data_IF_579437108684
#
_entry.id   IF_579437108684
#
_cell.length_a   1.000
_cell.length_b   1.000
_cell.length_c   1.000
_cell.angle_alpha   90.00
_cell.angle_beta   90.00
_cell.angle_gamma   90.00
#
_symmetry.space_group_name_H-M   'P 1'
#
loop_
_entity.id
_entity.type
_entity.pdbx_description
1 polymer ?
#
# COMPACT_ATOMS: atom_id res chain seq x y z
N UNK A 1 -64.25 -33.72 8.89
CA UNK A 1 -63.17 -33.85 8.17
C UNK A 1 -62.04 -32.69 8.12
N UNK A 2 -61.13 -33.13 8.39
CA UNK A 2 -60.16 -31.62 8.85
C UNK A 2 -59.35 -31.13 7.41
N UNK A 3 -59.59 -30.25 6.68
CA UNK A 3 -58.20 -29.53 5.77
C UNK A 3 -57.89 -28.46 5.72
N UNK A 4 -57.67 -27.78 6.87
CA UNK A 4 -56.82 -26.07 6.95
C UNK A 4 -55.96 -26.45 8.01
N UNK A 5 -54.58 -26.51 7.76
CA UNK A 5 -53.39 -26.18 8.07
C UNK A 5 -52.09 -26.61 7.09
N UNK A 6 -52.05 -25.76 6.03
CA UNK A 6 -51.01 -25.42 5.08
C UNK A 6 -50.63 -24.59 4.75
N UNK A 7 -51.55 -22.95 4.93
CA UNK A 7 -51.38 -22.10 4.46
C UNK A 7 -50.45 -21.16 5.45
N UNK A 8 -50.13 -21.30 6.40
CA UNK A 8 -48.85 -20.34 7.18
C UNK A 8 -47.68 -21.06 7.14
N UNK A 9 -47.22 -22.50 6.93
CA UNK A 9 -46.38 -22.71 7.10
C UNK A 9 -45.53 -22.45 5.55
N UNK A 10 -45.74 -22.55 4.67
CA UNK A 10 -45.26 -21.93 3.30
C UNK A 10 -44.87 -20.22 3.21
N UNK A 11 -45.82 -19.70 4.02
CA UNK A 11 -45.43 -18.13 4.20
C UNK A 11 -44.45 -18.12 4.85
N UNK A 12 -43.94 -18.71 6.35
CA UNK A 12 -43.05 -18.80 6.98
C UNK A 12 -41.64 -19.10 6.39
N UNK A 13 -41.72 -20.49 5.36
CA UNK A 13 -40.71 -21.38 4.95
C UNK A 13 -40.03 -20.19 3.77
N UNK A 14 -41.43 -19.34 2.93
CA UNK A 14 -40.93 -18.13 2.02
C UNK A 14 -39.96 -16.68 2.56
N UNK A 15 -40.57 -16.68 3.64
CA UNK A 15 -39.77 -15.38 4.17
C UNK A 15 -38.62 -15.66 4.73
N UNK A 16 -38.60 -17.13 5.48
CA UNK A 16 -37.21 -17.25 5.76
C UNK A 16 -36.10 -17.56 4.84
N UNK A 17 -36.39 -18.18 3.70
CA UNK A 17 -35.54 -18.38 2.38
C UNK A 17 -35.21 -16.79 1.83
N UNK A 18 -36.32 -16.57 2.10
CA UNK A 18 -36.03 -14.75 1.58
C UNK A 18 -34.80 -13.81 2.30
N UNK A 19 -35.20 -13.77 3.55
CA UNK A 19 -34.35 -13.94 5.14
C UNK A 19 -32.20 -14.22 4.48
N UNK A 20 -32.83 -15.59 4.71
CA UNK A 20 -31.34 -16.01 4.18
C UNK A 20 -30.63 -15.30 3.11
N UNK A 21 -31.25 -15.03 1.64
CA UNK A 21 -30.60 -15.22 0.48
C UNK A 21 -30.39 -13.29 0.59
N UNK A 22 -31.45 -12.73 1.29
CA UNK A 22 -30.95 -11.22 1.71
C UNK A 22 -29.56 -10.89 2.64
N UNK A 23 -29.20 -11.98 3.54
CA UNK A 23 -28.12 -12.04 4.88
C UNK A 23 -27.01 -12.66 3.49
N UNK A 24 -27.20 -13.69 3.06
CA UNK A 24 -25.73 -13.87 2.16
C UNK A 24 -25.66 -13.04 0.72
N UNK A 25 -26.59 -12.24 0.23
CA UNK A 25 -25.85 -11.26 -0.18
C UNK A 25 -25.32 -10.14 0.30
N UNK A 26 -26.10 -9.41 1.19
CA UNK A 26 -24.97 -8.62 2.27
C UNK A 26 -23.68 -8.78 2.87
N UNK A 27 -23.84 -10.19 3.23
CA UNK A 27 -22.26 -10.84 3.35
C UNK A 27 -21.40 -11.15 2.39
N UNK A 28 -21.75 -11.38 1.18
CA UNK A 28 -21.52 -11.50 0.08
C UNK A 28 -20.50 -9.97 -0.65
N UNK A 29 -21.52 -8.62 -0.49
CA UNK A 29 -21.21 -7.68 -0.46
C UNK A 29 -20.20 -6.72 0.06
N UNK A 30 -19.74 -7.34 1.41
CA UNK A 30 -19.10 -7.53 2.18
C UNK A 30 -17.74 -7.53 2.42
N UNK A 31 -17.79 -9.09 1.93
CA UNK A 31 -16.26 -9.70 1.36
C UNK A 31 -16.37 -9.19 0.04
N UNK A 32 -16.62 -8.66 -0.78
CA UNK A 32 -16.05 -8.46 -2.07
C UNK A 32 -15.49 -6.73 -1.69
N UNK A 33 -16.43 -5.79 -0.68
CA UNK A 33 -15.57 -4.34 -0.15
C UNK A 33 -14.37 -4.97 0.43
N UNK A 34 -14.32 -6.22 1.10
CA UNK A 34 -13.01 -5.98 1.99
C UNK A 34 -11.93 -6.96 0.90
N UNK A 35 -12.48 -7.00 -0.32
CA UNK A 35 -11.46 -7.38 -1.04
C UNK A 35 -11.01 -6.38 -2.26
N UNK A 36 -11.92 -5.49 -2.18
CA UNK A 36 -11.23 -4.33 -2.76
C UNK A 36 -10.25 -3.40 -1.84
N UNK A 37 -10.55 -3.69 -0.76
CA UNK A 37 -9.10 -2.89 0.09
C UNK A 37 -7.95 -3.81 0.50
N UNK A 38 -8.11 -5.52 -0.12
CA UNK A 38 -6.64 -5.75 0.11
C UNK A 38 -6.39 -5.80 -1.20
N UNK A 39 -7.15 -5.58 -2.37
CA UNK A 39 -6.66 -5.87 -3.81
C UNK A 39 -6.73 -4.19 -4.27
N UNK A 40 -5.51 -3.41 -3.75
CA UNK A 40 -5.33 -2.15 -3.79
C UNK A 40 -5.39 -1.35 -5.27
N UNK A 41 -5.84 -1.12 -5.84
CA UNK A 41 -6.27 -0.10 -7.09
C UNK A 41 -5.25 1.09 -7.07
N UNK A 42 -4.11 0.84 -7.23
CA UNK A 42 -3.49 1.45 -7.37
C UNK A 42 -3.26 2.50 -8.38
N UNK A 43 -4.16 3.61 -8.31
CA UNK A 43 -4.27 4.75 -9.06
C UNK A 43 -2.80 5.26 -9.86
N UNK A 44 -2.53 4.68 -10.92
CA UNK A 44 -1.47 5.05 -11.76
C UNK A 44 -1.26 6.36 -11.86
N UNK A 45 -0.36 6.79 -11.10
CA UNK A 45 0.24 8.06 -11.73
C UNK A 45 1.29 8.02 -12.45
N UNK A 46 0.31 8.60 -13.69
CA UNK A 46 1.35 8.95 -15.02
C UNK A 46 2.75 9.76 -14.79
N UNK A 47 3.87 9.32 -13.55
CA UNK A 47 5.23 9.40 -14.14
C UNK A 47 5.69 9.11 -15.35
N UNK A 48 5.63 10.26 -16.16
CA UNK A 48 6.49 9.89 -17.59
C UNK A 48 7.70 9.00 -17.49
N UNK A 49 7.96 7.77 -16.43
CA UNK A 49 9.00 7.65 -16.74
C UNK A 49 9.53 6.79 -18.26
N UNK A 50 10.68 7.83 -18.28
CA UNK A 50 11.23 7.27 -19.77
C UNK A 50 12.42 6.44 -18.72
N UNK A 51 12.29 4.82 -18.79
CA UNK A 51 12.67 4.07 -18.68
C UNK A 51 13.73 3.75 -19.96
N UNK A 52 15.00 4.51 -20.12
CA UNK A 52 16.14 4.37 -20.31
C UNK A 52 16.41 2.87 -20.29
N UNK A 53 16.72 2.10 -21.65
CA UNK A 53 16.87 0.34 -20.88
C UNK A 53 18.00 0.32 -19.87
N UNK A 54 17.72 -0.77 -19.40
CA UNK A 54 18.73 -1.22 -18.28
C UNK A 54 18.32 -1.15 -17.05
N UNK A 55 17.64 -2.18 -16.11
CA UNK A 55 17.66 -2.41 -14.68
C UNK A 55 18.48 -1.39 -13.96
N UNK A 56 18.71 -0.05 -13.45
CA UNK A 56 18.94 0.18 -12.08
C UNK A 56 19.86 -0.08 -11.69
N UNK A 57 21.10 -0.09 -11.36
CA UNK A 57 22.03 -0.87 -10.22
C UNK A 57 20.92 -0.76 -8.71
N UNK A 58 19.77 0.33 -8.68
CA UNK A 58 19.40 0.49 -7.69
C UNK A 58 18.10 -0.66 -7.55
N UNK A 59 17.64 -0.62 -8.47
CA UNK A 59 16.35 -1.66 -8.54
C UNK A 59 16.79 -2.92 -8.54
N UNK A 60 18.03 -3.54 -8.78
CA UNK A 60 18.52 -4.78 -8.42
C UNK A 60 18.71 -5.18 -7.10
N UNK A 61 18.77 -4.35 -6.36
CA UNK A 61 19.34 -4.70 -5.15
C UNK A 61 18.11 -4.48 -4.01
N UNK A 62 16.98 -3.88 -4.83
CA UNK A 62 15.66 -3.95 -3.87
C UNK A 62 15.15 -2.67 -3.39
N UNK A 63 16.43 -1.15 -3.96
CA UNK A 63 16.38 0.00 -3.69
C UNK A 63 15.21 0.48 -4.74
N UNK A 64 14.97 2.14 -4.05
CA UNK A 64 13.81 2.86 -4.71
C UNK A 64 14.63 4.00 -4.84
N UNK A 65 15.01 4.70 -6.09
CA UNK A 65 15.40 6.06 -6.40
C UNK A 65 14.61 7.17 -5.88
N UNK A 66 14.75 7.43 -5.03
CA UNK A 66 14.07 9.19 -4.17
C UNK A 66 14.67 10.11 -5.18
N UNK A 67 14.05 11.07 -5.48
CA UNK A 67 14.75 12.57 -5.67
C UNK A 67 14.08 13.71 -4.43
N UNK A 68 14.71 14.37 -4.36
CA UNK A 68 14.33 15.46 -3.30
C UNK A 68 12.92 15.81 -3.53
N UNK A 69 12.17 16.09 -1.89
CA UNK A 69 11.13 16.45 -2.41
C UNK A 69 9.77 15.46 -2.99
N UNK A 70 10.80 14.23 -3.39
CA UNK A 70 9.54 13.00 -3.61
C UNK A 70 9.31 12.37 -2.36
N UNK A 71 7.83 12.12 -1.91
CA UNK A 71 7.18 11.57 -1.03
C UNK A 71 7.33 9.90 -1.43
N UNK A 72 7.44 8.53 -1.16
CA UNK A 72 6.91 7.47 -0.84
C UNK A 72 6.02 7.54 0.07
N UNK A 73 5.08 6.02 -0.13
CA UNK A 73 4.58 5.43 1.40
C UNK A 73 5.49 3.89 1.12
N UNK A 74 5.58 3.60 2.17
CA UNK A 74 6.43 2.61 2.98
C UNK A 74 5.84 2.04 3.91
N UNK A 75 5.22 0.46 3.82
CA UNK A 75 4.21 -0.06 5.01
C UNK A 75 3.77 0.74 5.82
N UNK A 76 2.52 1.83 4.89
CA UNK A 76 2.10 2.93 5.75
C UNK A 76 2.39 3.75 6.14
N UNK A 77 4.18 3.95 5.94
CA UNK A 77 4.91 5.09 6.50
C UNK A 77 5.35 6.23 5.22
N UNK A 78 4.83 7.50 5.78
CA UNK A 78 5.75 8.24 4.56
C UNK A 78 6.88 8.18 4.60
N UNK A 79 7.41 7.88 3.67
CA UNK A 79 9.48 8.71 3.56
C UNK A 79 9.35 9.61 2.69
N UNK A 80 10.11 10.69 2.76
CA UNK A 80 10.16 11.90 2.26
C UNK A 80 11.76 12.35 1.74
N UNK A 81 12.85 11.79 0.94
CA UNK A 81 13.85 12.67 0.69
C UNK A 81 13.95 14.03 0.67
N UNK A 82 14.34 14.73 1.69
CA UNK A 82 14.56 16.57 2.06
C UNK A 82 15.26 16.98 1.49
N UNK A 83 16.71 15.89 1.30
CA UNK A 83 17.58 17.05 0.71
C UNK A 83 18.84 15.63 0.44
N UNK A 84 19.36 15.88 -0.53
CA UNK A 84 20.69 14.97 -1.28
C UNK A 84 22.14 15.70 -1.40
N UNK A 85 23.19 14.47 -1.28
CA UNK A 85 24.34 15.04 -1.83
C UNK A 85 24.88 13.72 -2.01
N UNK A 86 26.43 14.23 -2.27
CA UNK A 86 27.28 12.30 -2.36
C UNK A 86 27.58 12.21 -0.92
N UNK A 87 27.71 12.40 0.14
CA UNK A 87 27.94 12.00 1.35
C UNK A 87 26.60 11.73 2.21
N UNK A 88 25.81 12.22 1.95
CA UNK A 88 24.56 12.38 2.53
C UNK A 88 23.40 12.60 2.39
N UNK A 89 22.31 11.68 2.74
CA UNK A 89 20.95 12.31 2.50
C UNK A 89 20.09 12.52 4.03
N UNK A 90 19.27 13.67 3.77
CA UNK A 90 18.66 13.87 4.76
C UNK A 90 17.01 13.16 4.76
N UNK A 91 16.72 12.03 5.13
CA UNK A 91 15.16 11.65 5.46
C UNK A 91 14.02 11.55 6.35
N UNK A 92 13.04 12.21 5.88
CA UNK A 92 11.88 12.59 6.63
C UNK A 92 11.06 10.79 6.93
N UNK A 93 10.97 10.42 8.11
CA UNK A 93 10.19 9.46 7.99
C UNK A 93 8.98 9.83 9.13
N UNK A 94 7.72 9.82 8.16
CA UNK A 94 6.20 10.49 9.30
C UNK A 94 6.92 11.87 9.81
N UNK A 95 7.30 12.88 9.71
CA UNK A 95 7.53 14.09 10.69
C UNK A 95 8.73 13.86 11.58
N UNK A 96 9.62 12.71 11.42
CA UNK A 96 11.15 12.29 11.94
C UNK A 96 12.24 12.32 10.82
N UNK A 97 12.93 13.64 10.64
CA UNK A 97 13.84 13.81 10.02
C UNK A 97 15.27 13.23 10.35
N UNK A 98 16.31 12.40 9.70
CA UNK A 98 17.43 12.03 10.16
C UNK A 98 18.15 12.45 8.84
N UNK A 99 19.68 12.20 8.94
CA UNK A 99 20.70 12.58 7.94
C UNK A 99 21.20 10.71 7.80
N UNK A 100 21.67 10.37 6.31
CA UNK A 100 21.72 8.77 6.53
C UNK A 100 23.30 8.69 5.60
N UNK A 101 23.96 8.73 6.25
CA UNK A 101 25.31 8.99 5.30
C UNK A 101 25.27 7.45 4.08
N UNK A 102 26.04 7.92 3.01
CA UNK A 102 26.40 6.86 2.18
C UNK A 102 26.96 5.74 2.27
N UNK A 103 26.33 4.17 2.15
CA UNK A 103 26.89 3.06 2.62
C UNK A 103 26.17 2.84 3.90
N UNK A 104 25.26 3.64 4.86
CA UNK A 104 25.01 3.66 5.91
C UNK A 104 23.71 3.14 5.91
N UNK A 105 23.00 2.92 7.26
CA UNK A 105 21.75 2.33 7.56
C UNK A 105 21.21 3.07 8.91
N UNK A 106 20.09 3.67 8.94
CA UNK A 106 19.68 4.32 10.03
C UNK A 106 18.06 4.00 10.52
N UNK A 107 17.77 3.73 11.67
CA UNK A 107 16.24 3.50 12.06
C UNK A 107 15.85 4.97 12.09
N UNK A 108 14.52 5.36 11.28
CA UNK A 108 13.66 6.30 11.48
C UNK A 108 12.28 6.17 11.41
N UNK A 109 11.88 6.06 12.72
CA UNK A 109 10.35 5.77 13.14
C UNK A 109 9.50 5.18 12.40
N UNK A 110 10.37 3.63 12.52
CA UNK A 110 9.65 2.33 12.07
C UNK A 110 10.10 1.89 10.97
N UNK A 111 10.73 2.47 10.14
CA UNK A 111 11.72 2.24 9.03
C UNK A 111 13.24 2.38 9.17
N UNK A 112 13.48 0.86 8.82
CA UNK A 112 15.26 1.24 7.97
C UNK A 112 15.53 1.58 7.31
N UNK A 113 16.30 2.72 7.27
CA UNK A 113 16.42 3.62 5.80
C UNK A 113 17.85 3.21 5.90
N UNK A 114 18.58 3.08 4.24
CA UNK A 114 19.67 2.37 4.03
C UNK A 114 19.96 3.60 2.98
N UNK A 115 21.30 4.57 2.54
CA UNK A 115 21.30 5.03 1.48
C UNK A 115 22.61 4.14 0.95
N UNK A 116 22.09 3.74 0.24
CA UNK A 116 23.52 2.77 -0.66
C UNK A 116 23.87 3.61 -1.79
N UNK A 117 23.83 4.71 -2.21
CA UNK A 117 24.34 5.59 -2.69
C UNK A 117 23.53 7.16 -2.95
N UNK A 118 24.12 8.04 -3.15
CA UNK A 118 23.30 9.37 -3.62
C UNK A 118 24.16 10.27 -4.79
N UNK A 119 24.04 11.26 -4.76
CA UNK A 119 24.21 12.33 -5.32
C UNK A 119 23.55 13.88 -5.17
N UNK A 120 23.83 14.82 -6.08
CA UNK A 120 22.96 16.21 -6.07
C UNK A 120 21.97 16.18 -6.43
N UNK A 121 21.63 14.94 -7.22
CA UNK A 121 20.19 14.93 -7.37
C UNK A 121 19.09 13.90 -6.83
N UNK A 122 19.72 12.64 -6.49
CA UNK A 122 18.62 11.30 -6.84
C UNK A 122 19.75 10.54 -5.26
N UNK A 123 18.77 9.73 -4.81
CA UNK A 123 19.47 8.94 -4.10
C UNK A 123 18.57 7.19 -4.35
N UNK A 124 19.63 6.55 -3.81
CA UNK A 124 19.28 4.97 -3.67
C UNK A 124 18.59 4.67 -2.26
N UNK A 125 17.74 4.63 -2.06
CA UNK A 125 17.45 4.17 -0.40
C UNK A 125 17.05 2.46 -0.76
N UNK A 126 17.11 2.09 0.25
CA UNK A 126 16.49 0.76 0.16
C UNK A 126 15.89 0.77 2.02
N UNK A 127 14.67 0.31 1.94
CA UNK A 127 13.46 0.79 3.05
C UNK A 127 13.19 -0.88 3.38
N UNK A 128 12.96 -1.22 5.03
CA UNK A 128 12.62 -2.03 5.45
C UNK A 128 12.71 -2.27 7.01
#
# INVERSE_FOLDING_TARGET
>A
MAKKSDIKTDANRNHNEKLLIVTISLLSALLILNIVTLTGFSTKFTTDYRVVQGESACSRIGGVLFREGVTANHNGNSVMLEATSEDAVGVEVNGQSRSVLSGHEVWINGVTVKNFASNENDACLVLS
#
